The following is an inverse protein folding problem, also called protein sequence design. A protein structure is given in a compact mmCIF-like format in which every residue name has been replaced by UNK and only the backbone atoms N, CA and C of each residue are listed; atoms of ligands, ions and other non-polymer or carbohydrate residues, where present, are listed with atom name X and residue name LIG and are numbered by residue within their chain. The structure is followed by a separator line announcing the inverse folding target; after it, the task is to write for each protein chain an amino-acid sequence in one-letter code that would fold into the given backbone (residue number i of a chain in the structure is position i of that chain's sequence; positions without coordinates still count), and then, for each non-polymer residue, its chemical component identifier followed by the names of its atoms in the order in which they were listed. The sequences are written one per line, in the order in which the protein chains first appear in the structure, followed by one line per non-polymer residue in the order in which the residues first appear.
data_IF_774961847703
#
_entry.id   IF_774961847703
#
_cell.length_a   1.000
_cell.length_b   1.000
_cell.length_c   1.000
_cell.angle_alpha   90.00
_cell.angle_beta   90.00
_cell.angle_gamma   90.00
#
_symmetry.space_group_name_H-M   'P 1'
#
loop_
_entity.id
_entity.type
_entity.pdbx_description
1 polymer ?
#
# COMPACT_ATOMS: atom_id res chain seq x y z
N UNK A 1 0.25 -3.07 15.28
CA UNK A 1 -0.50 -2.10 14.60
C UNK A 1 0.44 -1.33 13.95
N UNK A 2 1.58 -0.74 14.17
CA UNK A 2 2.62 0.48 13.70
C UNK A 2 3.07 -0.09 11.89
N UNK A 3 3.40 -1.60 12.04
CA UNK A 3 4.32 -2.23 11.11
C UNK A 3 2.91 -2.08 10.15
N UNK A 4 1.79 -2.72 10.47
CA UNK A 4 0.80 -2.78 9.42
C UNK A 4 0.59 -1.69 8.72
N UNK A 5 0.39 -0.52 9.63
CA UNK A 5 0.00 0.72 8.82
C UNK A 5 1.26 1.35 8.12
N UNK A 6 2.26 1.01 8.19
CA UNK A 6 3.38 1.43 7.19
C UNK A 6 3.32 0.51 6.17
N UNK A 7 3.21 -0.76 6.35
CA UNK A 7 3.14 -1.53 4.96
C UNK A 7 2.01 -1.16 4.08
N UNK A 8 0.99 -0.97 4.74
CA UNK A 8 -0.16 -0.62 4.09
C UNK A 8 -0.51 0.35 3.43
N UNK A 9 0.40 2.08 3.89
CA UNK A 9 0.54 3.13 3.67
C UNK A 9 1.36 2.94 2.18
N UNK A 10 2.44 2.48 2.28
CA UNK A 10 3.89 2.16 1.15
C UNK A 10 2.50 1.59 -0.02
N UNK A 11 2.19 -0.28 0.24
CA UNK A 11 1.40 -0.45 -1.12
C UNK A 11 0.03 0.48 -1.32
N UNK A 12 -0.58 1.18 -0.77
CA UNK A 12 -1.94 2.06 -0.50
C UNK A 12 -1.66 3.02 -1.79
N UNK A 13 -0.55 3.85 -1.46
CA UNK A 13 0.48 4.80 -2.38
C UNK A 13 1.37 4.62 -2.82
N UNK A 14 1.37 3.80 -3.91
CA UNK A 14 2.13 3.43 -5.02
C UNK A 14 1.93 2.74 -6.05
N UNK A 15 2.83 2.90 -6.90
CA UNK A 15 2.43 1.82 -8.19
C UNK A 15 2.92 0.67 -8.28
N UNK A 16 3.23 0.09 -6.79
CA UNK A 16 3.80 -1.36 -7.06
C UNK A 16 2.62 -2.51 -7.30
N UNK A 17 1.37 -2.23 -7.38
CA UNK A 17 -0.14 -3.14 -7.42
C UNK A 17 -0.12 -2.74 -8.99
N UNK A 18 0.28 -1.76 -9.77
CA UNK A 18 0.37 -1.48 -11.11
C UNK A 18 1.25 -2.58 -11.48
N UNK A 19 2.43 -1.80 -11.56
CA UNK A 19 3.93 -2.71 -11.86
C UNK A 19 3.76 -4.47 -11.90
N UNK A 20 3.22 -5.28 -10.73
CA UNK A 20 3.09 -6.08 -10.65
C UNK A 20 1.78 -6.52 -11.04
N UNK A 21 0.92 -6.39 -11.61
CA UNK A 21 -0.29 -6.63 -12.59
C UNK A 21 0.03 -6.38 -13.84
N UNK A 22 1.06 -5.51 -14.20
CA UNK A 22 1.89 -5.38 -15.54
C UNK A 22 2.54 -6.61 -16.18
N UNK A 23 3.64 -6.77 -15.13
CA UNK A 23 4.26 -7.67 -14.73
C UNK A 23 3.15 -9.54 -15.26
N UNK A 24 2.54 -9.46 -14.61
CA UNK A 24 1.75 -10.68 -14.70
C UNK A 24 0.58 -10.68 -15.39
N UNK A 25 0.44 -9.84 -16.01
CA UNK A 25 -0.64 -10.31 -17.32
C UNK A 25 -2.28 -9.77 -17.31
N UNK A 26 -2.01 -8.75 -15.85
CA UNK A 26 -3.62 -7.89 -15.54
C UNK A 26 -4.58 -8.55 -15.07
N UNK A 27 -5.55 -8.35 -14.56
CA UNK A 27 -6.46 -8.59 -13.34
C UNK A 27 -7.08 -10.13 -14.18
N UNK A 28 -6.68 -10.04 -15.66
CA UNK A 28 -7.44 -10.96 -16.44
C UNK A 28 -6.98 -12.45 -15.39
N UNK A 29 -6.03 -12.34 -15.53
CA UNK A 29 -5.18 -13.78 -15.26
C UNK A 29 -4.44 -14.03 -13.82
N UNK A 30 -4.51 -12.74 -12.77
CA UNK A 30 -4.24 -12.65 -11.74
C UNK A 30 -5.68 -12.43 -10.78
N UNK A 31 -5.27 -12.97 -9.58
CA UNK A 31 -5.61 -12.46 -8.12
C UNK A 31 -5.37 -12.24 -7.36
N UNK A 32 -5.79 -10.97 -6.18
CA UNK A 32 -5.44 -10.30 -5.09
C UNK A 32 -4.26 -11.39 -4.60
N UNK A 33 -4.83 -12.57 -3.77
CA UNK A 33 -3.68 -13.50 -3.42
C UNK A 33 -2.82 -14.25 -4.09
N UNK A 34 -2.35 -13.40 -5.44
CA UNK A 34 -1.71 -14.09 -5.66
C UNK A 34 -0.54 -13.18 -6.23
N UNK A 35 -0.74 -11.90 -5.71
CA UNK A 35 0.54 -10.63 -5.46
C UNK A 35 1.76 -11.35 -4.45
N UNK A 36 2.64 -11.30 -4.99
CA UNK A 36 3.73 -10.99 -4.18
C UNK A 36 4.40 -9.42 -3.69
N UNK A 37 4.34 -9.24 -2.27
CA UNK A 37 4.33 -8.20 -1.49
C UNK A 37 6.26 -7.97 -1.38
N UNK A 38 6.69 -9.35 -1.58
CA UNK A 38 7.83 -9.38 -0.68
C UNK A 38 9.08 -9.26 -2.50
N UNK A 39 8.56 -9.54 -3.31
CA UNK A 39 8.95 -9.41 -4.76
C UNK A 39 10.45 -7.93 -4.61
N UNK A 40 11.42 -8.71 -4.24
CA UNK A 40 13.10 -7.92 -4.44
C UNK A 40 13.10 -7.26 -5.53
N UNK A 41 12.62 -7.88 -7.04
CA UNK A 41 13.06 -7.18 -8.43
C UNK A 41 12.13 -5.86 -8.58
N UNK A 42 10.87 -6.56 -8.08
CA UNK A 42 10.18 -5.13 -8.19
C UNK A 42 9.99 -3.67 -7.19
N UNK A 43 10.22 -4.24 -6.16
CA UNK A 43 10.84 -3.40 -4.83
C UNK A 43 12.17 -3.24 -5.50
N UNK A 44 13.27 -3.28 -6.67
CA UNK A 44 14.48 -2.61 -6.52
C UNK A 44 13.84 -1.98 -8.04
N UNK A 45 13.01 -1.99 -8.67
CA UNK A 45 12.92 -1.71 -10.06
C UNK A 45 12.40 0.12 -10.31
N UNK A 46 13.24 0.90 -10.94
CA UNK A 46 13.88 1.86 -11.32
C UNK A 46 12.10 2.74 -11.62
N UNK A 47 11.30 1.81 -12.18
CA UNK A 47 9.87 2.28 -12.37
C UNK A 47 9.05 2.86 -10.66
N UNK A 48 9.32 2.35 -9.86
CA UNK A 48 8.70 1.71 -8.75
C UNK A 48 8.37 3.53 -7.69
N UNK A 49 7.09 4.22 -8.00
CA UNK A 49 7.32 5.36 -7.20
C UNK A 49 5.94 5.53 -6.25
N UNK A 50 6.27 6.32 -5.15
CA UNK A 50 5.48 6.19 -4.05
C UNK A 50 4.38 7.70 -4.65
N UNK A 51 3.30 7.99 -4.19
CA UNK A 51 2.44 9.17 -5.05
C UNK A 51 3.55 10.85 -4.03
N UNK A 52 3.59 11.53 -4.59
CA UNK A 52 3.61 12.94 -4.54
C UNK A 52 2.96 13.20 -3.31
N UNK A 53 3.48 13.69 -2.24
CA UNK A 53 2.23 14.89 -1.07
C UNK A 53 2.76 16.09 -1.94
N UNK A 54 1.16 16.76 -1.85
CA UNK A 54 1.21 17.79 -2.48
C UNK A 54 0.46 19.21 -1.64
N UNK A 55 1.67 19.15 -0.44
CA UNK A 55 0.86 19.61 0.56
C UNK A 55 -0.32 21.08 0.76
N UNK A 56 0.27 21.78 -0.12
CA UNK A 56 -0.65 23.03 -0.22
C UNK A 56 -2.50 22.70 -0.69
N UNK A 57 -1.81 21.61 -1.65
CA UNK A 57 -3.35 21.21 -2.61
C UNK A 57 -4.09 20.43 -2.19
N UNK A 58 -3.35 19.48 -1.25
CA UNK A 58 -4.44 18.36 -0.42
C UNK A 58 -4.94 18.60 0.58
N UNK A 59 -4.92 20.20 0.87
CA UNK A 59 -5.83 20.76 1.93
C UNK A 59 -7.03 20.81 0.99
N UNK A 60 -6.89 21.52 -0.07
CA UNK A 60 -8.25 21.96 -0.77
C UNK A 60 -9.41 20.75 -0.98
N UNK A 61 -8.76 19.12 -1.07
CA UNK A 61 -9.64 18.60 -0.97
C UNK A 61 -10.47 18.35 0.31
N UNK A 62 -9.78 18.79 1.55
CA UNK A 62 -10.74 18.76 2.54
C UNK A 62 -12.53 19.51 2.73
N UNK A 63 -12.24 20.26 1.54
CA UNK A 63 -13.55 21.38 1.23
C UNK A 63 -14.73 20.11 0.26
N UNK A 64 -15.48 20.04 1.34
CA UNK A 64 -16.39 18.68 0.85
C UNK A 64 -17.26 19.46 -0.80
N UNK A 65 -17.39 20.55 -0.73
CA UNK A 65 -18.27 21.17 -1.68
C UNK A 65 -17.28 21.33 -3.28
N UNK A 66 -15.74 20.94 -2.83
CA UNK A 66 -14.91 21.17 -3.80
C UNK A 66 -14.22 20.30 -4.55
N UNK A 67 -14.17 19.03 -3.36
CA UNK A 67 -13.72 17.90 -3.32
C UNK A 67 -13.95 16.69 -4.82
N UNK A 68 -15.54 16.71 -5.02
CA UNK A 68 -15.67 15.72 -6.43
C UNK A 68 -14.90 16.36 -7.77
N UNK A 69 -15.48 17.97 -8.34
CA UNK A 69 -14.67 18.81 -9.03
C UNK A 69 -12.93 18.77 -9.00
N UNK A 70 -12.38 19.09 -8.09
CA UNK A 70 -11.13 19.00 -7.67
C UNK A 70 -10.62 17.64 -8.06
N UNK A 71 -11.38 16.48 -7.31
CA UNK A 71 -10.76 15.10 -7.83
C UNK A 71 -10.48 14.89 -9.45
N UNK A 72 -11.88 15.13 -9.88
CA UNK A 72 -11.62 14.87 -11.27
C UNK A 72 -10.92 15.73 -12.54
N UNK A 73 -10.95 17.19 -11.81
CA UNK A 73 -9.71 17.96 -12.80
C UNK A 73 -8.58 18.19 -12.15
N UNK A 74 -8.28 18.34 -11.22
CA UNK A 74 -7.15 18.16 -10.56
C UNK A 74 -5.69 17.47 -9.80
N UNK A 75 -6.23 16.50 -10.07
CA UNK A 75 -5.46 15.32 -9.15
C UNK A 75 -4.28 14.94 -10.82
N UNK A 76 -3.33 14.89 -10.00
CA UNK A 76 -1.87 14.59 -10.81
C UNK A 76 -2.25 13.24 -10.69
N UNK A 77 -1.76 12.43 -12.00
CA UNK A 77 -1.67 11.13 -11.66
C UNK A 77 -0.50 10.09 -10.81
N UNK A 78 0.26 11.19 -10.40
CA UNK A 78 1.59 10.74 -9.57
C UNK A 78 1.41 11.15 -8.41
N UNK A 79 0.42 11.95 -7.86
CA UNK A 79 0.08 12.57 -6.67
C UNK A 79 -0.38 10.81 -5.18
N UNK A 80 -0.42 11.31 -4.36
CA UNK A 80 -0.90 10.60 -3.15
C UNK A 80 -2.05 9.86 -3.51
N UNK A 81 -3.29 10.80 -3.67
CA UNK A 81 -4.49 10.35 -3.59
C UNK A 81 -4.92 10.49 -5.03
N UNK A 82 -4.17 9.82 -6.01
CA UNK A 82 -4.32 9.06 -6.93
C UNK A 82 -3.98 7.68 -7.16
N UNK A 83 -2.85 7.88 -6.81
CA UNK A 83 -2.45 6.39 -6.23
C UNK A 83 -3.26 5.50 -5.18
N UNK A 84 -3.79 6.32 -4.36
CA UNK A 84 -4.36 5.44 -3.32
C UNK A 84 -5.17 4.59 -2.90
N UNK A 85 -5.37 3.62 -2.29
CA UNK A 85 -6.11 2.13 -2.23
C UNK A 85 -5.99 2.48 -0.83
N UNK A 86 -6.44 2.96 -0.25
CA UNK A 86 -6.60 3.20 1.86
C UNK A 86 -8.13 1.81 2.06
N UNK A 87 -9.08 1.96 0.88
CA UNK A 87 -10.26 1.43 0.85
C UNK A 87 -10.88 0.71 -0.38
N UNK A 88 -12.02 0.10 -0.39
CA UNK A 88 -12.51 -0.83 -1.01
C UNK A 88 -12.70 -0.13 -2.41
N UNK A 89 -13.54 1.37 -1.96
CA UNK A 89 -13.79 2.43 -2.99
C UNK A 89 -13.36 2.99 -3.79
N UNK A 90 -11.80 3.05 -3.68
CA UNK A 90 -10.86 3.26 -4.54
C UNK A 90 -10.48 2.53 -5.85
N UNK A 91 -11.04 1.24 -5.79
CA UNK A 91 -11.17 0.54 -7.21
C UNK A 91 -10.41 -1.15 -6.81
N UNK A 92 -10.17 -1.59 -8.62
CA UNK A 92 -10.29 -3.31 -8.40
C UNK A 92 -8.94 -3.28 -7.59
N UNK A 93 -7.43 -2.51 -7.44
CA UNK A 93 -6.66 -3.20 -6.94
C UNK A 93 -6.58 -2.78 -5.38
N UNK A 94 -7.54 -2.56 -4.88
CA UNK A 94 -7.42 -2.29 -3.36
C UNK A 94 -7.09 -3.88 -2.80
N UNK A 95 -7.65 -4.75 -3.03
CA UNK A 95 -7.48 -6.18 -2.08
C UNK A 95 -6.31 -6.89 -2.75
N UNK A 96 -5.45 -5.96 -3.85
CA UNK A 96 -4.03 -6.46 -4.15
C UNK A 96 -3.11 -5.66 -2.93
N UNK A 97 -3.20 -4.49 -3.03
CA UNK A 97 -2.86 -3.51 -1.79
C UNK A 97 -2.59 -4.12 -0.88
N UNK A 98 -3.57 -4.66 -0.35
CA UNK A 98 -3.73 -4.94 1.17
C UNK A 98 -3.34 -6.64 1.01
N UNK A 99 -3.19 -7.69 0.65
CA UNK A 99 -2.83 -8.87 0.40
C UNK A 99 -0.69 -8.40 0.85
N UNK A 100 -0.55 -7.46 -0.63
CA UNK A 100 0.94 -7.57 -0.14
C UNK A 100 1.26 -6.52 1.06
N UNK A 101 0.49 -5.92 1.50
CA UNK A 101 0.52 -5.22 2.89
C UNK A 101 0.79 -6.19 4.19
N UNK A 102 -0.22 -7.12 3.95
CA UNK A 102 0.00 -8.10 4.61
C UNK A 102 1.05 -9.04 4.93
N UNK A 103 1.41 -9.74 4.08
CA UNK A 103 3.02 -10.51 3.52
C UNK A 103 3.61 -9.47 3.81
N UNK A 104 3.89 -8.27 3.54
CA UNK A 104 5.19 -7.86 4.55
C UNK A 104 4.77 -7.67 5.42
N UNK A 105 4.07 -7.20 6.02
CA UNK A 105 3.89 -6.82 7.82
C UNK A 105 4.57 -8.00 8.54
N UNK A 106 3.95 -8.88 7.87
CA UNK A 106 4.08 -10.58 8.41
C UNK A 106 5.82 -11.07 8.23
N UNK A 107 6.67 -10.78 7.31
CA UNK A 107 7.69 -10.62 6.98
C UNK A 107 8.68 -10.06 7.94
N UNK A 108 7.95 -8.72 8.08
CA UNK A 108 8.99 -7.99 9.30
C UNK A 108 8.49 -7.94 10.54
N UNK A 109 7.52 -8.50 10.63
CA UNK A 109 6.80 -8.80 12.27
C UNK A 109 7.96 -10.51 12.58
N UNK A 110 8.25 -11.12 11.38
CA UNK A 110 9.01 -12.18 11.90
C UNK A 110 10.30 -11.88 12.01
N UNK A 111 11.06 -11.01 11.13
CA UNK A 111 12.43 -10.19 11.44
C UNK A 111 12.36 -10.23 12.77
N UNK A 112 11.88 -9.07 13.00
CA UNK A 112 11.91 -8.71 14.15
C UNK A 112 11.83 -9.28 15.57
N UNK A 113 11.13 -10.45 15.63
CA UNK A 113 10.32 -11.61 16.54
C UNK A 113 11.75 -12.17 17.24
N UNK A 114 12.74 -12.69 15.62
CA UNK A 114 13.53 -13.47 15.70
C UNK A 114 14.56 -12.38 16.64
N UNK A 115 15.13 -10.95 16.22
CA UNK A 115 15.72 -10.20 17.08
C UNK A 115 15.63 -10.49 18.30
N UNK A 116 14.56 -10.80 19.01
CA UNK A 116 14.01 -9.99 20.29
C UNK A 116 14.27 -11.24 21.59
N UNK A 117 14.74 -10.94 22.30
CA UNK A 117 14.94 -11.59 24.10
C UNK A 117 13.33 -12.45 23.69
N UNK A 118 13.33 -13.31 24.48
CA UNK A 118 12.11 -13.96 24.84
C UNK A 118 11.10 -13.48 25.87
N UNK A 119 11.84 -12.67 26.76
CA UNK A 119 11.02 -11.16 27.38
C UNK A 119 10.51 -10.43 26.48
N UNK A 120 10.88 -9.94 25.51
CA UNK A 120 10.97 -8.78 24.68
C UNK A 120 9.89 -8.97 23.72
N UNK A 121 9.69 -10.60 23.28
CA UNK A 121 9.09 -11.64 22.54
C UNK A 121 7.33 -11.40 22.73
N UNK A 122 7.81 -11.60 24.11
CA UNK A 122 6.03 -11.88 24.94
C UNK A 122 5.24 -10.54 25.18
N UNK A 123 6.19 -9.05 24.68
CA UNK A 123 5.51 -7.72 24.88
C UNK A 123 4.99 -7.29 23.46
N UNK A 124 5.58 -8.00 22.53
CA UNK A 124 4.90 -7.76 21.02
C UNK A 124 3.80 -8.65 20.62
N UNK A 125 2.71 -8.00 21.19
CA UNK A 125 1.61 -8.30 20.44
C UNK A 125 0.65 -8.17 19.18
N UNK A 126 1.68 -7.63 18.51
CA UNK A 126 0.87 -7.06 17.20
C UNK A 126 0.38 -7.83 16.52
N UNK A 127 0.27 -9.39 16.35
CA UNK A 127 -0.19 -9.92 15.54
C UNK A 127 -1.21 -11.08 16.37
N UNK A 128 -2.51 -10.77 17.11
CA UNK A 128 -3.70 -11.47 17.00
C UNK A 128 -4.55 -11.25 16.46
N UNK A 129 -4.75 -12.60 15.49
CA UNK A 129 -5.64 -12.77 14.40
C UNK A 129 -5.58 -11.75 12.98
N UNK A 130 -4.37 -12.34 12.52
CA UNK A 130 -4.56 -12.32 11.01
C UNK A 130 -4.60 -13.19 10.58
#
# INVERSE_FOLDING_TARGET
GKLTHAAQDFYSHSNYVDLWLEANGGFEKTKPEDINGLDEKLLADSRLVSGNFYLWRDIIYYIPLIKNFAKKHWVFPDSHEAMNLDVPQCGAQFPYSIVAAKQRTRAEYDRVMKTLSPQRAAMFRDIVGL
#
